data_IF_053735814516
#
_entry.id   IF_053735814516
#
_cell.length_a   1.000
_cell.length_b   1.000
_cell.length_c   1.000
_cell.angle_alpha   90.00
_cell.angle_beta   90.00
_cell.angle_gamma   90.00
#
_symmetry.space_group_name_H-M   'P 1'
#
loop_
_entity.id
_entity.type
_entity.pdbx_description
1 polymer ?
#
# COMPACT_ATOMS: atom_id res chain seq x y z
N UNK A 1 4.71 17.43 8.58
CA UNK A 1 2.60 16.87 9.34
C UNK A 1 2.25 15.98 8.88
N UNK A 2 1.68 14.68 8.47
CA UNK A 2 1.50 14.17 7.87
C UNK A 2 -0.09 13.76 8.32
N UNK A 3 -1.14 13.53 7.31
CA UNK A 3 -2.26 13.01 7.66
C UNK A 3 -2.57 11.69 7.24
N UNK A 4 -2.44 10.59 8.15
CA UNK A 4 -2.90 9.14 7.94
C UNK A 4 -4.47 9.10 7.93
N UNK A 5 -5.21 8.72 6.79
CA UNK A 5 -6.78 8.66 7.20
C UNK A 5 -7.10 7.11 7.09
N UNK A 6 -8.34 6.98 7.88
CA UNK A 6 -8.62 5.97 8.44
C UNK A 6 -10.29 6.46 8.15
N UNK A 7 -11.44 5.27 7.34
CA UNK A 7 -12.45 5.48 7.80
C UNK A 7 -12.86 5.55 8.79
N UNK A 8 -13.14 4.87 10.29
CA UNK A 8 -13.42 4.88 11.10
C UNK A 8 -12.37 4.15 12.52
N UNK A 9 -13.15 4.25 13.33
CA UNK A 9 -12.02 3.60 15.04
C UNK A 9 -11.46 4.78 15.33
N UNK A 10 -11.20 4.75 16.79
CA UNK A 10 -12.43 4.84 17.75
C UNK A 10 -13.86 5.48 17.76
N UNK A 11 -13.79 5.99 16.61
CA UNK A 11 -15.15 6.92 16.14
C UNK A 11 -15.69 6.67 15.10
N UNK A 12 -17.28 6.23 15.26
CA UNK A 12 -17.90 5.86 13.87
C UNK A 12 -17.39 6.08 12.47
N UNK A 13 -17.24 7.72 12.90
CA UNK A 13 -17.10 8.23 11.27
C UNK A 13 -15.92 8.88 11.80
N UNK A 14 -14.47 9.19 10.66
CA UNK A 14 -13.56 9.75 10.76
C UNK A 14 -14.09 11.27 9.78
N UNK A 15 -13.13 12.32 9.88
CA UNK A 15 -13.17 13.48 8.34
C UNK A 15 -12.58 13.28 8.00
N UNK A 16 -11.21 11.91 7.91
CA UNK A 16 -10.25 11.96 6.97
C UNK A 16 -10.63 10.54 6.55
N UNK A 17 -11.64 9.83 6.19
CA UNK A 17 -12.06 8.33 5.64
C UNK A 17 -11.54 7.77 4.52
N UNK A 18 -10.74 8.36 3.79
CA UNK A 18 -10.35 8.41 2.10
C UNK A 18 -9.42 8.98 2.06
N UNK A 19 -8.82 8.71 0.51
CA UNK A 19 -7.26 9.24 0.46
C UNK A 19 -8.04 10.31 -0.62
N UNK A 20 -9.45 10.24 -1.20
CA UNK A 20 -9.59 11.64 -1.75
C UNK A 20 -10.36 12.39 -1.17
N UNK A 21 -10.49 12.37 0.14
CA UNK A 21 -11.23 13.39 0.53
C UNK A 21 -9.97 14.61 1.58
N UNK A 22 -8.87 13.43 1.75
CA UNK A 22 -7.77 14.02 2.71
C UNK A 22 -6.74 14.74 1.91
N UNK A 23 -7.03 14.03 0.40
CA UNK A 23 -6.02 14.99 -0.90
C UNK A 23 -6.99 16.56 -0.94
N UNK A 24 -8.33 16.66 -0.82
CA UNK A 24 -8.61 17.78 -0.78
C UNK A 24 -8.28 18.84 0.37
N UNK A 25 -8.35 18.30 1.74
CA UNK A 25 -7.94 18.80 2.71
C UNK A 25 -6.55 19.54 2.62
N UNK A 26 -5.42 18.77 2.50
CA UNK A 26 -4.44 18.98 1.90
C UNK A 26 -4.29 20.43 1.24
N UNK A 27 -4.85 19.83 0.15
CA UNK A 27 -4.36 20.89 -1.03
C UNK A 27 -5.46 22.32 -0.42
N UNK A 28 -6.08 21.97 0.07
CA UNK A 28 -7.14 23.90 0.48
C UNK A 28 -6.72 24.39 1.77
N UNK A 29 -5.50 22.94 2.64
CA UNK A 29 -4.60 23.80 3.85
C UNK A 29 -3.26 24.57 2.88
N UNK A 30 -3.19 24.58 2.10
CA UNK A 30 -2.03 25.21 1.43
C UNK A 30 -0.45 25.07 1.91
N UNK A 31 -0.26 24.45 2.95
CA UNK A 31 0.62 24.11 3.72
C UNK A 31 1.46 23.25 2.90
N UNK A 32 2.65 23.45 3.02
CA UNK A 32 3.83 23.02 2.11
C UNK A 32 4.96 21.90 3.27
N UNK A 33 4.58 21.68 4.06
CA UNK A 33 4.67 20.72 5.35
C UNK A 33 4.07 19.98 5.76
N UNK A 34 2.57 20.07 5.09
CA UNK A 34 1.83 18.60 4.88
C UNK A 34 1.83 17.75 3.82
N UNK A 35 1.38 16.74 4.22
CA UNK A 35 1.26 15.64 3.57
C UNK A 35 0.23 14.52 3.90
N UNK A 36 0.45 12.98 3.05
CA UNK A 36 -0.32 12.13 3.55
C UNK A 36 0.33 10.87 3.81
N UNK A 37 -0.03 10.13 4.81
CA UNK A 37 0.44 8.68 5.50
C UNK A 37 -0.34 8.05 4.77
N UNK A 38 0.38 6.84 4.20
CA UNK A 38 -0.36 5.76 3.51
C UNK A 38 -0.51 4.37 4.43
N UNK A 39 -1.37 3.90 5.13
CA UNK A 39 -1.57 3.11 5.72
C UNK A 39 -2.18 1.87 4.59
N UNK A 40 -1.23 0.46 4.44
CA UNK A 40 -2.16 -0.43 3.80
C UNK A 40 -3.77 -0.62 4.03
N UNK A 41 -3.99 -1.52 5.18
CA UNK A 41 -5.28 -1.68 5.63
C UNK A 41 -6.16 -0.75 5.56
N UNK A 42 -5.72 0.38 5.95
CA UNK A 42 -6.69 1.76 6.50
C UNK A 42 -6.91 2.08 4.68
N UNK A 43 -5.94 1.66 3.34
CA UNK A 43 -7.10 1.69 2.39
C UNK A 43 -7.39 0.72 1.47
N UNK A 44 -7.39 -0.44 1.96
CA UNK A 44 -8.26 -1.37 2.03
C UNK A 44 -9.68 -1.34 2.63
N UNK A 45 -9.54 -0.78 3.90
CA UNK A 45 -10.84 -0.50 4.67
C UNK A 45 -11.71 0.38 4.17
N UNK A 46 -10.87 1.82 3.63
CA UNK A 46 -11.68 2.50 2.46
C UNK A 46 -12.26 2.33 1.44
N UNK A 47 -11.92 0.74 0.98
CA UNK A 47 -12.81 0.31 -0.28
C UNK A 47 -11.87 1.01 -1.39
N UNK A 48 -10.86 1.23 -1.10
CA UNK A 48 -9.81 1.91 -2.39
C UNK A 48 -9.38 0.75 -2.73
N UNK A 49 -8.35 0.85 -3.75
CA UNK A 49 -7.05 0.41 -4.51
C UNK A 49 -5.54 1.01 -4.06
N UNK A 50 -5.17 -0.06 -3.49
CA UNK A 50 -3.90 0.51 -2.94
C UNK A 50 -3.14 1.29 -3.86
N UNK A 51 -2.42 0.61 -4.84
CA UNK A 51 -1.71 1.19 -5.74
C UNK A 51 -2.57 2.60 -6.51
N UNK A 52 -3.72 2.42 -6.92
CA UNK A 52 -4.22 3.92 -7.62
C UNK A 52 -4.05 4.67 -6.12
N UNK A 53 -4.55 4.51 -4.91
CA UNK A 53 -4.44 5.50 -3.78
C UNK A 53 -3.05 6.43 -3.92
N UNK A 54 -2.02 5.29 -3.72
CA UNK A 54 -0.62 5.73 -3.79
C UNK A 54 -0.31 6.69 -5.22
N UNK A 55 -0.57 6.67 -6.52
CA UNK A 55 -0.74 7.03 -7.85
C UNK A 55 -1.08 8.48 -7.37
N UNK A 56 -2.10 8.61 -6.68
CA UNK A 56 -3.48 9.87 -6.43
C UNK A 56 -2.25 10.10 -5.95
N UNK A 57 -1.66 10.37 -4.81
CA UNK A 57 -1.28 11.04 -3.22
C UNK A 57 -0.26 11.44 -4.21
N UNK A 58 0.77 10.45 -4.93
CA UNK A 58 1.94 11.12 -5.45
C UNK A 58 2.07 11.90 -5.98
N UNK A 59 1.00 12.04 -7.33
CA UNK A 59 0.27 13.18 -7.63
C UNK A 59 -0.06 14.80 -7.30
N UNK A 60 -0.50 14.53 -5.98
CA UNK A 60 -1.73 15.29 -5.57
C UNK A 60 -1.31 16.04 -4.36
N UNK A 61 0.35 15.19 -3.53
CA UNK A 61 0.39 15.72 -2.45
C UNK A 61 1.90 14.86 -2.20
N UNK A 62 2.71 15.44 -1.01
CA UNK A 62 3.36 14.71 -0.35
C UNK A 62 3.19 13.27 0.26
N UNK A 63 3.91 11.97 -0.50
CA UNK A 63 3.80 11.00 0.79
C UNK A 63 4.93 10.96 1.51
N UNK A 64 4.49 11.27 2.52
CA UNK A 64 5.56 11.45 4.24
C UNK A 64 5.46 10.31 4.94
N UNK A 65 4.69 9.32 5.13
CA UNK A 65 4.69 8.06 5.17
C UNK A 65 4.26 7.01 4.58
N UNK A 66 4.69 5.76 5.05
CA UNK A 66 4.36 4.63 4.42
C UNK A 66 4.21 3.32 6.10
N UNK A 67 3.36 2.87 6.00
CA UNK A 67 2.63 1.62 7.03
C UNK A 67 1.63 0.63 5.99
N UNK A 68 3.07 -0.52 6.57
CA UNK A 68 2.43 -1.79 5.61
C UNK A 68 1.95 -3.04 6.42
N UNK A 69 0.89 -3.42 6.33
CA UNK A 69 0.05 -4.48 7.06
C UNK A 69 -0.75 -5.09 6.13
N UNK A 70 -2.00 -6.08 6.70
CA UNK A 70 -2.84 -6.27 5.79
C UNK A 70 -3.89 -6.82 6.32
N UNK A 71 -5.60 -6.89 5.47
CA UNK A 71 -6.60 -6.85 6.60
C UNK A 71 -7.74 -7.15 5.34
N UNK A 72 -8.79 -7.77 5.73
CA UNK A 72 -9.43 -7.96 5.23
C UNK A 72 -10.96 -6.83 4.40
N UNK A 73 -9.98 -5.82 4.70
CA UNK A 73 -11.09 -4.71 4.08
C UNK A 73 -12.15 -3.85 4.87
N UNK A 74 -12.25 -4.42 6.31
CA UNK A 74 -13.28 -4.17 6.93
C UNK A 74 -13.46 -3.50 8.16
N UNK A 75 -11.63 -3.16 8.41
CA UNK A 75 -11.61 -2.84 9.99
C UNK A 75 -9.85 -2.88 9.28
N UNK A 76 -9.53 -2.06 10.50
CA UNK A 76 -7.71 -1.91 10.63
C UNK A 76 -7.71 -3.53 11.55
N UNK A 77 -7.27 -4.85 10.19
CA UNK A 77 -7.06 -6.06 11.24
C UNK A 77 -5.62 -5.85 12.08
N UNK A 78 -4.78 -4.81 11.38
CA UNK A 78 -3.49 -5.24 11.82
C UNK A 78 -2.49 -6.20 11.42
N UNK A 79 -2.72 -7.00 10.76
CA UNK A 79 -2.02 -8.22 9.98
C UNK A 79 -0.45 -8.12 9.18
N UNK A 80 -0.38 -9.16 9.24
CA UNK A 80 0.96 -8.87 8.41
C UNK A 80 1.23 -9.17 7.05
N UNK A 81 1.84 -7.97 6.68
CA UNK A 81 1.59 -7.54 5.24
C UNK A 81 1.90 -8.69 4.37
N UNK A 82 1.00 -8.85 3.41
CA UNK A 82 0.76 -9.53 1.86
C UNK A 82 0.18 -11.03 2.49
N UNK A 83 -0.48 -11.10 4.08
CA UNK A 83 -0.74 -12.35 4.33
C UNK A 83 -1.92 -12.87 3.65
N UNK A 84 -2.57 -11.36 3.21
CA UNK A 84 -4.47 -11.43 3.20
C UNK A 84 -4.11 -11.15 1.37
N UNK A 85 -3.75 -10.16 0.78
CA UNK A 85 -3.55 -9.63 -0.31
C UNK A 85 -2.27 -9.43 -0.87
N UNK A 86 -1.34 -10.35 -1.24
CA UNK A 86 -0.34 -10.25 -1.61
C UNK A 86 -0.02 -9.85 -3.26
N UNK A 87 -0.70 -9.99 -3.74
CA UNK A 87 -0.77 -9.11 -5.30
C UNK A 87 -1.02 -7.71 -4.75
N UNK A 88 -2.13 -7.52 -4.58
CA UNK A 88 -2.33 -5.91 -4.45
C UNK A 88 -1.01 -5.37 -3.63
N UNK A 89 -0.80 -5.60 -2.29
CA UNK A 89 0.61 -5.25 -1.80
C UNK A 89 1.96 -5.38 -2.73
N UNK A 90 1.97 -6.17 -3.91
CA UNK A 90 2.64 -6.01 -4.86
C UNK A 90 2.54 -4.94 -6.10
N UNK A 91 1.44 -5.27 -6.33
CA UNK A 91 0.80 -4.14 -7.17
C UNK A 91 1.26 -2.37 -6.38
N UNK A 92 0.93 -2.08 -4.88
CA UNK A 92 0.99 -0.88 -4.41
C UNK A 92 2.70 -0.51 -3.99
N UNK A 93 3.67 -2.09 -4.15
CA UNK A 93 4.62 -1.59 -3.65
C UNK A 93 5.52 -1.19 -4.93
N UNK A 94 5.02 -1.59 -6.30
CA UNK A 94 5.49 -1.33 -7.43
C UNK A 94 5.12 -0.11 -7.64
N UNK A 95 3.74 0.61 -7.48
CA UNK A 95 3.27 1.84 -8.04
C UNK A 95 4.43 2.62 -6.90
N UNK A 96 4.60 2.35 -5.64
CA UNK A 96 5.33 3.09 -4.81
C UNK A 96 6.77 3.35 -5.46
N UNK A 97 7.68 2.42 -5.70
CA UNK A 97 8.80 2.49 -6.65
C UNK A 97 8.92 3.40 -7.83
N UNK A 98 7.69 2.91 -8.80
CA UNK A 98 7.47 4.08 -9.56
C UNK A 98 7.56 5.77 -8.95
N UNK A 99 6.75 5.94 -8.40
CA UNK A 99 6.72 7.28 -7.78
C UNK A 99 7.66 7.93 -7.09
N UNK A 100 8.97 6.69 -7.11
CA UNK A 100 10.30 7.27 -6.44
C UNK A 100 10.59 7.68 -5.07
N UNK A 101 9.28 7.17 -4.10
CA UNK A 101 9.35 6.90 -2.71
C UNK A 101 10.69 6.30 -2.00
N UNK A 102 11.33 7.09 -1.68
CA UNK A 102 12.74 6.88 -0.72
C UNK A 102 12.62 6.78 0.71
N UNK A 103 10.98 6.79 1.24
CA UNK A 103 10.87 6.81 2.55
C UNK A 103 11.20 5.42 3.41
N UNK A 104 10.94 5.67 5.04
CA UNK A 104 10.86 4.27 5.39
C UNK A 104 9.02 3.53 5.16
N UNK A 105 10.17 2.11 5.48
CA UNK A 105 8.55 0.99 5.54
C UNK A 105 8.69 0.78 6.91
N UNK A 106 7.52 1.20 7.21
CA UNK A 106 6.83 0.90 8.71
C UNK A 106 6.01 -0.18 8.65
N UNK A 107 6.28 -1.01 9.35
CA UNK A 107 5.04 -2.09 9.73
C UNK A 107 4.14 -1.69 10.81
N UNK A 108 2.87 -1.30 10.75
CA UNK A 108 1.98 -1.24 11.55
C UNK A 108 0.94 -2.44 11.97
N UNK A 109 1.60 -3.32 12.28
CA UNK A 109 0.72 -4.95 12.90
C UNK A 109 0.22 -4.84 14.61
N UNK A 110 -0.39 -5.62 14.63
CA UNK A 110 -0.75 -5.70 16.37
C UNK A 110 -0.43 -6.91 16.92
N UNK A 111 0.87 -7.65 16.61
CA UNK A 111 1.37 -9.09 17.39
C UNK A 111 0.92 -8.73 19.24
N UNK A 112 0.89 -7.93 19.51
CA UNK A 112 0.79 -7.69 21.20
C UNK A 112 -1.22 -8.28 21.38
N UNK A 113 -1.97 -7.54 20.39
CA UNK A 113 -3.46 -8.42 20.48
C UNK A 113 -3.75 -9.75 20.57
N UNK A 114 -2.56 -10.35 19.58
CA UNK A 114 -2.61 -12.02 19.36
C UNK A 114 -1.86 -12.43 20.43
N UNK A 115 -0.99 -11.85 21.22
CA UNK A 115 0.08 -12.44 22.18
C UNK A 115 0.76 -13.19 21.73
N UNK A 116 1.52 -12.51 19.70
CA UNK A 116 2.69 -13.46 19.31
C UNK A 116 3.69 -12.56 19.75
N UNK A 117 4.63 -12.87 18.87
CA UNK A 117 6.60 -12.74 18.86
C UNK A 117 6.51 -11.45 17.94
N UNK A 118 6.66 -10.37 18.63
CA UNK A 118 6.59 -8.93 17.88
C UNK A 118 7.87 -8.85 17.27
N UNK A 119 9.02 -9.36 18.06
CA UNK A 119 10.31 -9.40 17.07
C UNK A 119 10.14 -10.24 15.78
N UNK A 120 9.96 -11.29 15.87
CA UNK A 120 10.09 -12.54 14.89
C UNK A 120 8.84 -12.09 13.29
N UNK A 121 7.88 -11.00 14.18
CA UNK A 121 6.17 -10.94 13.16
C UNK A 121 7.45 -9.96 12.37
N UNK A 122 8.18 -9.06 13.00
CA UNK A 122 8.72 -7.82 12.43
C UNK A 122 9.75 -8.13 11.22
N UNK A 123 10.70 -9.25 11.99
CA UNK A 123 11.82 -10.10 10.61
C UNK A 123 10.70 -11.02 9.63
N UNK A 124 9.54 -11.33 9.96
CA UNK A 124 9.01 -12.03 8.70
C UNK A 124 8.38 -10.86 7.48
N UNK A 125 7.86 -10.26 8.16
CA UNK A 125 7.36 -9.06 7.59
C UNK A 125 8.78 -7.87 6.68
N UNK A 126 9.86 -8.04 6.94
CA UNK A 126 11.01 -7.52 6.61
C UNK A 126 11.37 -8.15 5.21
N UNK A 127 11.41 -9.91 5.76
CA UNK A 127 11.79 -10.80 4.60
C UNK A 127 10.53 -10.93 3.45
N UNK A 128 9.52 -10.48 3.82
CA UNK A 128 8.27 -10.51 2.58
C UNK A 128 8.46 -9.33 1.71
N UNK A 129 8.63 -7.99 2.63
CA UNK A 129 8.99 -6.84 1.83
C UNK A 129 10.04 -7.05 0.67
N UNK A 130 11.05 -7.66 1.21
CA UNK A 130 12.32 -7.80 0.71
C UNK A 130 11.89 -8.64 -0.46
N UNK A 131 11.20 -9.75 -0.20
CA UNK A 131 10.95 -10.54 -1.55
C UNK A 131 9.81 -10.27 -2.51
N UNK A 132 8.66 -9.51 -1.84
CA UNK A 132 7.95 -8.33 -3.02
C UNK A 132 8.92 -6.84 -3.50
N UNK A 133 9.61 -6.46 -3.12
CA UNK A 133 10.66 -5.76 -4.08
C UNK A 133 11.74 -5.68 -4.74
N UNK A 134 11.72 -7.71 -4.48
CA UNK A 134 12.50 -8.08 -5.94
C UNK A 134 11.86 -8.38 -7.24
N UNK A 135 10.34 -9.06 -6.37
CA UNK A 135 9.25 -9.28 -7.47
C UNK A 135 9.00 -7.80 -8.31
N UNK A 136 8.92 -7.06 -7.82
CA UNK A 136 8.98 -5.28 -8.28
C UNK A 136 9.59 -4.96 -9.44
N UNK A 137 11.51 -5.30 -9.04
CA UNK A 137 12.31 -5.19 -10.13
C UNK A 137 12.05 -6.05 -11.29
N UNK A 138 11.39 -7.68 -11.63
CA UNK A 138 11.30 -8.02 -12.12
C UNK A 138 9.85 -7.88 -13.18
N UNK A 139 8.83 -7.15 -12.41
CA UNK A 139 7.74 -6.84 -13.31
C UNK A 139 7.97 -5.41 -13.93
N UNK A 140 8.90 -3.99 -13.17
CA UNK A 140 9.37 -3.08 -14.00
C UNK A 140 9.89 -3.12 -14.98
N UNK A 141 10.72 -3.63 -15.26
CA UNK A 141 11.59 -4.18 -16.60
C UNK A 141 11.07 -4.93 -17.27
N UNK A 142 9.93 -5.18 -16.85
CA UNK A 142 9.17 -6.47 -18.17
C UNK A 142 8.28 -5.40 -19.18
N UNK A 143 8.81 -5.26 -20.70
CA UNK A 143 8.38 -4.93 -21.57
C UNK A 143 7.36 -5.44 -22.24
N UNK A 144 6.78 -6.37 -21.93
CA UNK A 144 5.41 -7.53 -22.16
C UNK A 144 4.07 -7.27 -20.96
N UNK A 145 4.67 -6.50 -19.80
CA UNK A 145 3.63 -6.01 -18.83
C UNK A 145 3.28 -4.45 -19.43
N UNK A 146 4.59 -3.89 -19.75
CA UNK A 146 4.06 -2.34 -20.08
C UNK A 146 3.11 -2.34 -21.38
N UNK A 147 3.27 -2.93 -22.34
CA UNK A 147 2.40 -3.02 -23.59
C UNK A 147 1.18 -4.11 -22.86
N UNK A 148 1.21 -5.30 -22.47
CA UNK A 148 -0.53 -5.59 -22.03
C UNK A 148 -1.48 -4.65 -21.18
N UNK A 149 -0.45 -3.97 -20.46
CA UNK A 149 -1.09 -2.29 -19.44
C UNK A 149 -1.61 -1.27 -20.26
N UNK A 150 -0.88 -1.18 -21.54
CA UNK A 150 -1.38 -0.12 -21.96
C UNK A 150 -2.27 -0.45 -23.25
N UNK A 151 -2.20 -1.56 -23.34
CA UNK A 151 -3.69 -2.22 -24.50
C UNK A 151 -4.80 -2.79 -23.24
N UNK A 152 -4.77 -2.12 -22.27
CA UNK A 152 -5.58 -3.16 -21.30
C UNK A 152 -5.81 -4.37 -21.20
N UNK A 153 -4.84 -4.95 -21.58
CA UNK A 153 -4.96 -6.28 -21.78
C UNK A 153 -4.84 -7.17 -20.36
N UNK A 154 -5.55 -7.64 -19.74
CA UNK A 154 -6.04 -7.88 -18.11
C UNK A 154 -5.74 -9.55 -18.15
N UNK A 155 -5.68 -10.26 -19.48
CA UNK A 155 -5.46 -11.52 -19.30
C UNK A 155 -3.57 -12.00 -19.31
N UNK A 156 -3.45 -10.74 -20.68
CA UNK A 156 -1.70 -11.23 -20.46
C UNK A 156 -1.13 -10.60 -19.45
N UNK A 157 -1.62 -9.34 -18.92
CA UNK A 157 -1.07 -8.92 -17.28
C UNK A 157 -1.03 -9.69 -16.18
N UNK A 158 -2.27 -9.98 -16.06
CA UNK A 158 -2.06 -11.33 -15.03
C UNK A 158 -1.65 -12.36 -15.30
N UNK A 159 -1.02 -12.85 -16.73
CA UNK A 159 -0.63 -14.46 -16.89
C UNK A 159 0.81 -13.67 -16.62
N UNK A 160 1.41 -13.00 -17.22
CA UNK A 160 2.58 -12.06 -16.86
C UNK A 160 2.92 -12.25 -15.22
N UNK A 161 2.07 -11.32 -14.60
CA UNK A 161 2.29 -11.29 -12.97
C UNK A 161 2.24 -12.56 -12.06
N UNK A 162 1.72 -13.72 -12.51
CA UNK A 162 1.30 -14.79 -11.73
C UNK A 162 2.66 -15.48 -12.58
N UNK A 163 3.25 -15.69 -13.46
CA UNK A 163 4.16 -15.90 -13.77
C UNK A 163 5.43 -15.69 -12.87
N UNK A 164 5.73 -14.52 -12.24
CA UNK A 164 6.57 -13.91 -11.58
C UNK A 164 6.18 -14.18 -10.42
N UNK A 165 4.71 -14.36 -9.75
CA UNK A 165 4.08 -14.57 -8.12
C UNK A 165 4.49 -15.68 -7.51
N UNK A 166 4.39 -16.68 -8.51
CA UNK A 166 3.89 -18.19 -8.21
C UNK A 166 4.56 -18.96 -9.27
N UNK A 167 5.98 -18.67 -10.09
CA UNK A 167 7.10 -19.38 -10.09
C UNK A 167 8.08 -20.23 -8.84
N UNK A 168 7.92 -21.22 -8.75
CA UNK A 168 8.56 -22.16 -7.95
C UNK A 168 10.40 -21.84 -8.05
#
# INVERSE_FOLDING_TARGET
>A
VSIEYKPNEPRAYSIFPNATTCLLAVEEAGCKNLGITLDFAHVLFANEIPAFAAAMVARRSRLLGLDLNDGWGKRDDGLMVGSVNPRATLEFLLQMKRDGYQGAYYFDTFPDASGLDPVREAETNIATVIRLLKLCEKLENNPALNDAISRQDAVASQQIVNDVMLAQ
#
